data_IF_324560777783
#
_entry.id   IF_324560777783
#
_cell.length_a   1.000
_cell.length_b   1.000
_cell.length_c   1.000
_cell.angle_alpha   90.00
_cell.angle_beta   90.00
_cell.angle_gamma   90.00
#
_symmetry.space_group_name_H-M   'P 1'
#
loop_
_entity.id
_entity.type
_entity.pdbx_description
1 polymer ?
#
# COMPACT_ATOMS: atom_id res chain seq x y z
N UNK A 1 -43.38 58.69 -18.81
CA UNK A 1 -43.60 57.25 -18.42
C UNK A 1 -42.59 56.84 -18.35
N UNK A 2 -42.32 56.94 -16.54
CA UNK A 2 -40.98 56.12 -16.46
C UNK A 2 -41.50 54.58 -16.22
N UNK A 3 -40.28 54.21 -16.94
CA UNK A 3 -40.25 52.72 -16.79
C UNK A 3 -39.79 52.16 -15.63
N UNK A 4 -40.66 51.47 -14.67
CA UNK A 4 -40.62 50.89 -13.42
C UNK A 4 -39.79 49.31 -13.64
N UNK A 5 -38.48 50.18 -13.05
CA UNK A 5 -37.43 48.88 -12.98
C UNK A 5 -38.27 47.61 -12.16
N UNK A 6 -38.87 46.43 -12.73
CA UNK A 6 -39.37 45.87 -11.70
C UNK A 6 -37.95 44.98 -11.11
N UNK A 7 -38.11 45.32 -10.18
CA UNK A 7 -36.69 44.61 -9.59
C UNK A 7 -37.18 43.11 -8.72
N UNK A 8 -36.51 42.04 -9.62
CA UNK A 8 -36.49 40.62 -9.75
C UNK A 8 -35.94 40.27 -8.35
N UNK A 9 -36.33 40.03 -7.11
CA UNK A 9 -35.46 39.15 -5.76
C UNK A 9 -35.26 38.07 -6.08
N UNK A 10 -34.10 37.51 -6.53
CA UNK A 10 -33.99 36.20 -6.32
C UNK A 10 -33.92 35.60 -5.24
N UNK A 11 -34.27 34.72 -5.37
CA UNK A 11 -34.13 33.63 -4.06
C UNK A 11 -32.61 32.97 -3.93
N UNK A 12 -32.13 33.33 -2.55
CA UNK A 12 -31.01 32.75 -1.78
C UNK A 12 -30.35 31.75 -2.65
N UNK A 13 -31.44 30.54 -2.44
CA UNK A 13 -30.91 29.20 -3.00
C UNK A 13 -30.89 28.56 -4.60
N UNK A 14 -30.86 30.18 -5.16
CA UNK A 14 -30.33 30.09 -6.84
C UNK A 14 -29.05 31.16 -6.96
N UNK A 15 -28.75 31.80 -5.62
CA UNK A 15 -27.61 32.37 -6.11
C UNK A 15 -26.38 31.80 -5.29
N UNK A 16 -25.47 31.60 -6.42
CA UNK A 16 -23.75 31.55 -5.70
C UNK A 16 -23.59 31.77 -4.28
N UNK A 17 -23.11 31.26 -3.19
CA UNK A 17 -22.49 31.58 -2.14
C UNK A 17 -21.39 32.28 -2.74
N UNK A 18 -20.50 31.95 -3.55
CA UNK A 18 -19.19 32.86 -3.71
C UNK A 18 -19.36 33.96 -4.49
N UNK A 19 -19.99 33.99 -5.20
CA UNK A 19 -19.84 35.50 -6.09
C UNK A 19 -21.62 36.33 -6.05
N UNK A 20 -22.27 35.88 -5.14
CA UNK A 20 -23.67 36.09 -4.67
C UNK A 20 -24.53 36.48 -5.97
N UNK A 21 -24.49 35.88 -7.39
CA UNK A 21 -24.95 36.01 -8.55
C UNK A 21 -25.77 34.85 -8.53
N UNK A 22 -26.35 35.16 -9.87
CA UNK A 22 -27.59 34.11 -10.14
C UNK A 22 -26.99 32.91 -10.75
N UNK A 23 -26.56 31.79 -10.26
CA UNK A 23 -26.24 30.64 -10.51
C UNK A 23 -26.54 30.60 -12.29
N UNK A 24 -25.53 30.65 -13.10
CA UNK A 24 -25.55 30.00 -14.87
C UNK A 24 -25.32 28.28 -14.81
N UNK A 25 -24.59 28.33 -13.96
CA UNK A 25 -23.97 26.80 -13.80
C UNK A 25 -24.48 25.83 -12.84
N UNK A 26 -25.16 25.90 -11.87
CA UNK A 26 -24.90 25.59 -10.54
C UNK A 26 -24.15 23.73 -10.80
N UNK A 27 -23.92 23.54 -9.67
CA UNK A 27 -23.08 22.69 -9.02
C UNK A 27 -22.81 22.47 -7.88
N UNK A 28 -23.80 21.29 -6.98
CA UNK A 28 -24.08 21.01 -5.94
C UNK A 28 -22.71 20.23 -5.07
N UNK A 29 -22.91 20.94 -4.17
CA UNK A 29 -21.88 19.91 -3.27
C UNK A 29 -22.78 19.30 -1.97
N UNK A 30 -21.84 18.53 -0.95
CA UNK A 30 -22.08 17.28 -0.26
C UNK A 30 -22.95 17.99 1.13
N UNK A 31 -22.68 19.19 1.37
CA UNK A 31 -23.28 19.81 1.90
C UNK A 31 -24.32 20.84 1.55
N UNK A 32 -25.22 20.26 0.52
CA UNK A 32 -26.68 20.83 0.04
C UNK A 32 -26.24 21.99 -0.56
N UNK A 33 -25.22 22.54 -0.68
CA UNK A 33 -24.64 24.31 -1.43
C UNK A 33 -24.18 23.80 -2.49
N UNK A 34 -25.14 24.63 -3.30
CA UNK A 34 -24.87 24.81 -4.92
C UNK A 34 -24.48 26.09 -4.88
N UNK A 35 -23.05 25.58 -6.10
CA UNK A 35 -22.18 26.71 -6.47
C UNK A 35 -22.47 27.06 -7.70
N UNK A 36 -22.07 28.06 -8.35
CA UNK A 36 -21.62 28.28 -9.93
C UNK A 36 -19.80 27.94 -9.95
N UNK A 37 -20.33 27.03 -11.21
CA UNK A 37 -19.20 26.45 -12.24
C UNK A 37 -17.74 27.41 -11.91
N UNK A 38 -18.25 28.62 -12.64
CA UNK A 38 -17.33 29.66 -12.88
C UNK A 38 -16.20 30.24 -11.13
N UNK A 39 -17.39 30.12 -9.76
CA UNK A 39 -16.91 30.29 -8.89
C UNK A 39 -15.48 29.26 -8.24
N UNK A 40 -15.87 27.90 -8.44
CA UNK A 40 -15.18 26.57 -8.52
C UNK A 40 -13.64 26.87 -9.18
N UNK A 41 -13.82 27.43 -10.48
CA UNK A 41 -12.73 28.09 -10.95
C UNK A 41 -11.97 29.11 -10.93
N UNK A 42 -12.85 29.93 -10.03
CA UNK A 42 -12.17 31.13 -9.37
C UNK A 42 -11.32 30.71 -8.23
N UNK A 43 -11.40 29.58 -7.72
CA UNK A 43 -10.84 29.11 -6.61
C UNK A 43 -9.68 28.62 -6.79
N UNK A 44 -9.73 27.46 -7.95
CA UNK A 44 -8.52 27.27 -8.67
C UNK A 44 -7.38 28.12 -9.41
N UNK A 45 -7.91 29.63 -9.75
CA UNK A 45 -6.91 30.39 -10.37
C UNK A 45 -6.38 31.44 -9.32
N UNK A 46 -6.97 31.82 -8.10
CA UNK A 46 -6.34 32.53 -7.27
C UNK A 46 -6.40 31.59 -5.90
N UNK A 47 -5.32 30.40 -6.01
CA UNK A 47 -4.83 29.78 -5.52
C UNK A 47 -3.95 30.47 -4.24
N UNK A 48 -3.52 31.74 -4.55
CA UNK A 48 -2.69 32.49 -3.14
C UNK A 48 -3.47 32.65 -2.35
N UNK A 49 -5.12 33.34 -2.47
CA UNK A 49 -5.95 33.91 -1.85
C UNK A 49 -6.91 32.64 -0.86
N UNK A 50 -6.93 31.44 -1.91
CA UNK A 50 -7.55 30.21 -1.30
C UNK A 50 -6.59 29.87 0.53
N UNK A 51 -7.64 30.12 0.94
CA UNK A 51 -7.35 29.64 2.43
C UNK A 51 -7.58 28.28 2.88
N UNK A 52 -7.48 27.40 3.77
CA UNK A 52 -7.90 26.16 4.50
C UNK A 52 -9.30 25.71 4.19
N UNK A 53 -10.06 26.86 4.18
CA UNK A 53 -11.75 26.71 3.74
C UNK A 53 -11.79 26.65 2.27
N UNK A 54 -11.24 27.17 1.32
CA UNK A 54 -11.56 26.85 -0.07
C UNK A 54 -10.95 25.93 -0.02
N UNK A 55 -9.74 25.34 -0.29
CA UNK A 55 -9.44 23.28 -0.39
C UNK A 55 -10.31 22.71 0.38
N UNK A 56 -10.81 22.46 1.79
CA UNK A 56 -11.39 21.69 2.10
C UNK A 56 -12.29 21.78 1.59
N UNK A 57 -13.32 22.81 0.82
CA UNK A 57 -14.83 22.56 0.03
C UNK A 57 -14.20 21.74 -0.73
N UNK A 58 -13.15 21.95 -1.78
CA UNK A 58 -13.17 21.12 -3.26
C UNK A 58 -12.76 20.06 -2.50
N UNK A 59 -11.95 19.67 -1.42
CA UNK A 59 -11.66 18.34 -1.45
C UNK A 59 -13.59 17.43 -0.83
N UNK A 60 -14.29 18.09 -0.33
CA UNK A 60 -15.13 17.26 0.01
C UNK A 60 -16.56 17.10 -1.30
N UNK A 61 -16.57 18.17 -2.37
CA UNK A 61 -16.77 18.35 -3.74
C UNK A 61 -16.25 17.44 -4.09
N UNK A 62 -15.32 17.34 -4.15
CA UNK A 62 -14.71 15.90 -5.35
C UNK A 62 -14.40 14.14 -4.30
N UNK A 63 -14.79 14.49 -2.99
CA UNK A 63 -15.10 13.26 -2.63
C UNK A 63 -16.62 12.83 -3.23
N UNK A 64 -17.55 13.35 -3.27
CA UNK A 64 -18.69 12.71 -3.28
C UNK A 64 -19.56 12.19 -4.93
N UNK A 65 -19.04 11.96 -5.74
CA UNK A 65 -19.53 11.77 -6.56
C UNK A 65 -17.90 11.83 -7.76
N UNK A 66 -18.31 10.70 -8.76
CA UNK A 66 -16.92 10.77 -9.95
C UNK A 66 -17.51 11.84 -10.75
N UNK A 67 -19.06 12.26 -11.03
CA UNK A 67 -18.91 13.61 -12.20
C UNK A 67 -18.55 14.80 -11.27
N UNK A 68 -18.31 14.97 -9.78
CA UNK A 68 -17.70 16.22 -9.79
C UNK A 68 -16.41 15.75 -9.53
N UNK A 69 -15.54 14.74 -9.86
CA UNK A 69 -14.02 14.41 -9.74
C UNK A 69 -14.09 14.67 -11.17
N UNK A 70 -14.63 14.07 -12.13
CA UNK A 70 -14.11 14.10 -13.89
C UNK A 70 -15.06 15.69 -14.22
N UNK A 71 -15.24 16.27 -13.48
CA UNK A 71 -15.64 17.44 -13.97
C UNK A 71 -14.21 18.78 -13.56
N UNK A 72 -13.96 18.15 -12.33
CA UNK A 72 -12.72 19.08 -11.78
C UNK A 72 -10.98 18.74 -12.16
N UNK A 73 -10.97 17.32 -12.78
CA UNK A 73 -10.32 17.07 -14.13
C UNK A 73 -10.16 17.69 -14.98
N UNK A 74 -11.08 18.01 -15.64
CA UNK A 74 -11.16 18.82 -16.45
C UNK A 74 -11.27 19.79 -16.91
N UNK A 75 -11.40 20.59 -15.90
CA UNK A 75 -11.39 22.09 -15.74
C UNK A 75 -9.31 22.51 -16.71
N UNK A 76 -9.48 23.63 -17.30
CA UNK A 76 -8.21 24.09 -17.32
C UNK A 76 -7.59 24.36 -16.77
N UNK A 77 -6.32 24.35 -16.61
CA UNK A 77 -5.08 24.38 -15.56
C UNK A 77 -5.59 23.80 -13.88
N UNK A 78 -6.83 22.49 -13.79
CA UNK A 78 -7.02 22.31 -12.77
C UNK A 78 -5.98 21.73 -12.04
N UNK A 79 -5.16 20.81 -12.47
CA UNK A 79 -3.95 19.88 -12.15
C UNK A 79 -2.86 20.64 -11.38
N UNK A 80 -2.42 21.67 -12.67
CA UNK A 80 -1.61 22.83 -12.41
C UNK A 80 -1.92 23.75 -11.25
N UNK A 81 -3.25 24.28 -11.11
CA UNK A 81 -3.79 24.31 -9.72
C UNK A 81 -3.54 24.04 -8.68
N UNK A 82 -3.27 22.69 -8.30
CA UNK A 82 -3.87 22.33 -6.89
C UNK A 82 -1.99 21.70 -7.08
N UNK A 83 -1.52 21.38 -8.20
CA UNK A 83 0.18 21.06 -7.84
C UNK A 83 1.16 22.75 -7.20
N UNK A 84 0.71 23.93 -8.13
CA UNK A 84 0.97 25.12 -7.29
C UNK A 84 1.07 25.01 -5.96
N UNK A 85 -0.30 24.84 -5.17
CA UNK A 85 -0.56 24.69 -4.06
C UNK A 85 0.37 23.76 -3.01
N UNK A 86 -0.11 22.64 -3.44
CA UNK A 86 1.43 21.37 -2.76
C UNK A 86 2.55 22.18 -2.77
N UNK A 87 3.39 22.95 -4.22
CA UNK A 87 4.24 23.34 -4.16
C UNK A 87 4.73 24.75 -3.54
N UNK A 88 3.65 25.43 -3.09
CA UNK A 88 3.87 26.92 -2.28
C UNK A 88 4.77 27.08 -1.08
N UNK A 89 4.92 27.59 -1.11
CA UNK A 89 6.68 27.90 -0.25
C UNK A 89 5.52 28.20 1.28
N UNK A 90 6.07 27.77 2.25
CA UNK A 90 5.45 27.87 3.89
C UNK A 90 3.74 27.32 3.77
N UNK A 91 3.24 26.87 2.55
CA UNK A 91 1.95 26.58 2.90
C UNK A 91 1.57 26.10 4.40
N UNK A 92 0.64 26.15 4.97
CA UNK A 92 -0.07 25.56 6.04
C UNK A 92 -0.09 24.08 5.78
N UNK A 93 -0.41 23.04 6.80
CA UNK A 93 0.03 22.15 6.67
C UNK A 93 -0.92 21.24 6.47
N UNK A 94 -2.34 21.70 6.44
CA UNK A 94 -3.91 21.66 6.56
C UNK A 94 -4.15 22.22 5.00
N UNK A 95 -4.05 22.95 4.31
CA UNK A 95 -3.98 22.99 2.76
C UNK A 95 -3.54 22.27 2.25
N UNK A 96 -2.17 21.66 2.69
CA UNK A 96 -1.89 20.41 1.72
C UNK A 96 -2.55 19.35 1.50
N UNK A 97 -2.94 18.77 2.99
CA UNK A 97 -3.46 17.55 3.25
C UNK A 97 -4.88 17.81 2.57
N UNK A 98 -5.21 18.80 2.13
CA UNK A 98 -7.04 19.12 1.44
C UNK A 98 -6.29 18.76 0.15
N UNK A 99 -5.37 20.02 -0.52
CA UNK A 99 -4.75 19.46 -2.36
C UNK A 99 -4.60 17.92 -2.32
N UNK A 100 -3.65 17.21 -0.86
CA UNK A 100 -3.55 15.84 -1.40
C UNK A 100 -5.01 15.30 -1.61
N UNK A 101 -5.66 15.53 -0.62
CA UNK A 101 -7.11 14.59 -0.60
C UNK A 101 -8.16 14.93 -1.82
N UNK A 102 -7.67 15.95 -2.49
CA UNK A 102 -8.46 16.72 -4.16
C UNK A 102 -7.57 15.64 -4.87
N UNK A 103 -6.08 15.38 -4.57
CA UNK A 103 -5.41 14.77 -6.00
C UNK A 103 -5.36 13.41 -5.54
N UNK A 104 -5.74 12.42 -4.67
CA UNK A 104 -6.35 11.46 -4.65
C UNK A 104 -7.25 11.14 -5.12
N UNK A 105 -8.70 11.89 -5.36
CA UNK A 105 -9.28 11.53 -5.97
C UNK A 105 -9.85 11.77 -7.49
N UNK A 106 -8.99 12.55 -7.67
CA UNK A 106 -8.93 13.04 -9.25
C UNK A 106 -7.75 12.31 -10.25
N UNK A 107 -7.14 11.60 -9.56
CA UNK A 107 -5.64 11.33 -9.91
C UNK A 107 -6.04 9.58 -11.03
N UNK A 108 -7.45 9.27 -10.66
CA UNK A 108 -8.14 8.29 -11.01
C UNK A 108 -8.97 8.90 -12.90
N UNK A 109 -9.13 9.62 -13.19
CA UNK A 109 -9.42 10.16 -13.90
C UNK A 109 -8.43 10.51 -15.34
N UNK A 110 -8.93 10.20 -16.32
CA UNK A 110 -8.34 10.11 -17.66
C UNK A 110 -7.49 10.86 -18.09
N UNK A 111 -5.96 10.73 -18.29
CA UNK A 111 -4.91 11.87 -18.44
C UNK A 111 -4.60 12.84 -17.46
N UNK A 112 -4.73 12.68 -15.88
CA UNK A 112 -4.87 13.17 -15.38
C UNK A 112 -2.97 12.74 -14.37
N UNK A 113 -3.34 11.60 -14.55
CA UNK A 113 -1.49 10.86 -13.95
C UNK A 113 -0.53 11.44 -15.17
N UNK A 114 -0.58 11.16 -16.32
CA UNK A 114 0.11 11.69 -17.24
C UNK A 114 0.62 13.34 -17.19
N UNK A 115 -0.19 13.88 -17.06
CA UNK A 115 -0.21 15.40 -16.75
C UNK A 115 0.03 16.04 -15.52
N UNK A 116 0.42 15.23 -14.62
CA UNK A 116 0.93 15.34 -13.64
C UNK A 116 2.49 15.19 -13.47
N UNK A 117 2.62 13.59 -14.53
CA UNK A 117 4.16 13.31 -14.83
C UNK A 117 4.92 14.24 -15.58
N UNK A 118 4.03 14.69 -16.47
CA UNK A 118 4.80 16.04 -17.54
C UNK A 118 5.09 17.27 -16.49
N UNK A 119 4.32 17.89 -15.65
CA UNK A 119 4.90 18.60 -14.87
C UNK A 119 5.41 18.13 -13.35
N UNK A 120 5.55 16.98 -12.96
CA UNK A 120 6.95 16.44 -11.96
C UNK A 120 7.90 16.91 -12.54
N UNK A 121 7.76 16.63 -13.72
CA UNK A 121 9.49 16.73 -14.21
C UNK A 121 9.74 17.86 -14.82
N UNK A 122 9.16 18.85 -14.66
CA UNK A 122 9.51 20.38 -14.78
C UNK A 122 9.87 21.00 -13.68
N UNK A 123 11.05 21.72 -13.43
CA UNK A 123 11.55 22.00 -12.16
C UNK A 123 10.80 22.84 -11.38
N UNK A 124 9.70 23.55 -12.07
CA UNK A 124 8.79 24.04 -11.03
C UNK A 124 8.25 23.44 -9.46
N UNK A 125 8.26 22.28 -9.77
CA UNK A 125 7.20 20.97 -9.21
C UNK A 125 8.42 19.90 -8.00
N UNK A 126 9.31 20.16 -8.33
CA UNK A 126 10.68 19.78 -7.43
C UNK A 126 9.96 19.23 -5.69
N UNK A 127 9.42 20.42 -5.58
CA UNK A 127 8.65 20.38 -3.82
C UNK A 127 7.81 19.49 -4.03
N UNK A 128 6.99 19.21 -4.93
CA UNK A 128 5.96 18.12 -4.57
C UNK A 128 6.32 17.23 -3.52
N UNK A 129 7.33 16.28 -3.83
CA UNK A 129 8.10 15.56 -3.00
C UNK A 129 8.20 16.00 -1.55
N UNK A 130 8.69 17.20 -1.56
CA UNK A 130 8.72 17.55 -0.15
C UNK A 130 7.43 17.99 0.47
N UNK A 131 6.67 18.34 0.17
CA UNK A 131 5.46 18.70 0.59
C UNK A 131 4.23 17.20 0.76
N UNK A 132 4.46 16.31 0.07
CA UNK A 132 4.27 15.04 0.35
C UNK A 132 4.77 14.45 1.67
N UNK A 133 5.67 14.45 1.71
CA UNK A 133 6.97 14.08 2.95
C UNK A 133 6.35 15.03 4.13
N UNK A 134 6.34 16.49 4.42
CA UNK A 134 5.54 16.93 5.07
C UNK A 134 4.31 16.20 6.19
N UNK A 135 3.31 15.74 4.76
CA UNK A 135 2.07 15.19 5.18
C UNK A 135 2.55 13.78 5.33
N UNK A 136 3.28 13.37 5.09
CA UNK A 136 3.82 11.99 5.12
C UNK A 136 4.07 12.09 6.99
N UNK A 137 4.75 12.68 7.48
CA UNK A 137 5.46 13.07 8.89
C UNK A 137 4.24 13.65 9.54
N UNK A 138 3.38 14.36 9.04
CA UNK A 138 2.98 15.60 10.09
C UNK A 138 1.48 15.39 10.06
N UNK A 139 1.05 15.17 8.91
CA UNK A 139 -0.32 14.99 8.75
C UNK A 139 -1.41 14.02 9.36
N UNK A 140 -2.68 14.24 9.38
CA UNK A 140 -3.79 13.56 9.50
C UNK A 140 -3.56 11.91 9.24
N UNK A 141 -3.96 11.27 9.85
CA UNK A 141 -3.91 9.79 9.36
C UNK A 141 -4.49 9.58 8.27
N UNK A 142 -5.97 9.90 8.03
CA UNK A 142 -6.26 9.98 6.66
C UNK A 142 -5.61 10.46 5.39
N UNK A 143 -5.12 12.14 6.14
CA UNK A 143 -3.79 12.42 4.44
C UNK A 143 -2.67 11.52 4.35
N UNK A 144 -2.30 10.83 5.43
CA UNK A 144 -1.10 9.94 5.17
C UNK A 144 -1.18 8.40 4.70
N UNK A 145 -2.62 8.39 4.43
CA UNK A 145 -2.80 7.16 3.79
C UNK A 145 -3.20 7.49 2.25
N UNK A 146 -3.70 9.02 1.96
CA UNK A 146 -4.07 9.52 0.53
C UNK A 146 -2.60 9.89 0.22
N UNK A 147 -1.80 10.31 0.91
CA UNK A 147 -0.17 10.64 0.14
C UNK A 147 0.28 9.48 -0.43
N UNK A 148 0.55 8.34 0.43
CA UNK A 148 0.60 6.77 0.25
C UNK A 148 0.37 6.69 -1.32
N UNK A 149 -1.13 6.41 -1.18
CA UNK A 149 -2.00 6.51 -2.80
C UNK A 149 -1.49 7.16 -3.73
N UNK A 150 -1.41 8.48 -3.57
CA UNK A 150 -1.03 9.76 -4.46
C UNK A 150 0.42 8.99 -5.13
N UNK A 151 1.40 9.10 -4.37
CA UNK A 151 2.65 8.74 -4.57
C UNK A 151 2.60 7.10 -5.32
N UNK A 152 1.45 6.13 -5.12
CA UNK A 152 1.44 4.73 -6.02
C UNK A 152 1.50 4.50 -7.19
N UNK A 153 -0.10 6.09 -7.44
CA UNK A 153 -0.71 5.99 -8.49
C UNK A 153 0.21 6.89 -9.41
N UNK A 154 1.34 7.94 -8.74
CA UNK A 154 2.63 8.40 -9.43
C UNK A 154 3.06 7.27 -9.87
N UNK A 155 3.67 6.70 -9.11
CA UNK A 155 4.54 5.30 -9.45
C UNK A 155 4.40 4.49 -10.93
N UNK A 156 3.59 4.91 -11.68
CA UNK A 156 3.03 4.24 -12.63
C UNK A 156 3.71 3.75 -13.73
N UNK A 157 5.55 4.05 -13.95
CA UNK A 157 6.23 3.72 -14.67
C UNK A 157 7.56 3.06 -14.14
N UNK A 158 8.53 2.71 -14.66
CA UNK A 158 9.52 2.10 -14.41
C UNK A 158 10.46 3.55 -13.72
N UNK A 159 10.43 4.61 -14.55
CA UNK A 159 11.13 5.56 -14.00
C UNK A 159 10.80 6.49 -12.86
N UNK A 160 9.21 6.79 -12.94
CA UNK A 160 9.00 7.62 -11.92
C UNK A 160 9.15 6.68 -10.59
N UNK A 161 8.89 5.28 -10.70
CA UNK A 161 9.14 4.51 -9.30
C UNK A 161 10.54 4.44 -8.82
N UNK A 162 11.83 4.98 -9.95
CA UNK A 162 13.33 4.68 -9.36
C UNK A 162 12.85 6.24 -9.32
N UNK A 163 12.90 7.39 -9.51
CA UNK A 163 13.01 8.58 -8.70
C UNK A 163 12.19 8.68 -7.54
N UNK A 164 11.28 7.93 -7.12
CA UNK A 164 10.26 8.03 -6.08
C UNK A 164 10.91 7.10 -4.89
N UNK A 165 11.45 5.95 -5.43
CA UNK A 165 12.21 5.16 -5.07
C UNK A 165 13.73 5.54 -4.12
N UNK A 166 14.87 6.63 -5.14
CA UNK A 166 15.89 7.19 -4.99
C UNK A 166 15.61 8.05 -3.86
N UNK A 167 14.43 8.39 -3.48
CA UNK A 167 14.14 9.50 -2.07
C UNK A 167 14.16 8.82 -0.88
N UNK A 168 15.22 8.89 -0.25
CA UNK A 168 16.12 8.29 1.29
C UNK A 168 14.72 8.42 1.62
N UNK A 169 14.54 9.82 2.18
CA UNK A 169 13.82 10.57 2.97
C UNK A 169 12.35 9.97 2.78
N UNK A 170 11.86 9.84 1.62
CA UNK A 170 10.30 9.40 1.62
C UNK A 170 10.22 7.41 2.20
N UNK A 171 11.60 7.02 1.80
CA UNK A 171 11.69 5.40 2.27
C UNK A 171 11.67 5.31 3.63
N UNK A 172 12.50 6.66 4.50
CA UNK A 172 12.38 6.82 5.40
C UNK A 172 11.07 6.30 6.22
N UNK A 173 10.53 7.83 5.72
CA UNK A 173 9.01 8.03 6.54
C UNK A 173 8.62 7.08 6.40
N UNK A 174 8.09 6.18 5.33
CA UNK A 174 7.14 5.15 5.02
C UNK A 174 7.04 4.35 5.89
N UNK A 175 8.90 3.99 6.16
CA UNK A 175 9.10 2.62 7.33
C UNK A 175 8.81 2.86 8.73
N UNK A 176 9.23 4.24 8.99
CA UNK A 176 8.59 5.26 10.39
C UNK A 176 6.98 4.84 10.14
N UNK A 177 6.38 5.46 9.76
CA UNK A 177 4.69 5.05 9.91
C UNK A 177 4.63 3.43 9.82
N UNK A 178 4.64 2.83 9.49
CA UNK A 178 4.38 1.29 9.64
C UNK A 178 5.46 0.87 10.90
N UNK A 179 5.93 1.52 11.63
CA UNK A 179 6.12 1.57 12.94
C UNK A 179 5.58 1.74 14.19
N UNK A 180 5.33 3.40 13.78
CA UNK A 180 4.58 3.96 14.46
C UNK A 180 3.08 3.93 15.03
N UNK A 181 2.13 3.61 13.48
CA UNK A 181 0.95 4.22 13.32
C UNK A 181 0.73 2.48 13.21
N UNK A 182 -0.74 1.65 14.09
CA UNK A 182 -1.11 0.63 13.89
C UNK A 182 -2.64 0.25 12.62
N UNK A 183 -2.93 1.70 12.04
CA UNK A 183 -4.72 1.59 11.29
C UNK A 183 -3.73 1.05 10.25
N UNK A 184 -4.97 -0.13 10.05
CA UNK A 184 -4.85 -1.00 8.40
C UNK A 184 -4.54 -0.77 7.18
N UNK A 185 -5.78 0.91 7.08
CA UNK A 185 -5.57 1.07 6.18
C UNK A 185 -4.27 1.76 5.53
N UNK A 186 -3.18 2.52 6.22
CA UNK A 186 -2.23 2.79 6.42
C UNK A 186 -1.29 2.21 6.19
N UNK A 187 -1.56 0.59 6.57
CA UNK A 187 -0.18 0.16 6.80
C UNK A 187 -0.58 -0.85 5.33
N UNK A 188 -1.57 -1.13 4.38
CA UNK A 188 -2.16 -1.48 3.51
C UNK A 188 -1.59 -0.60 2.14
N UNK A 189 -1.50 0.79 2.17
CA UNK A 189 -1.50 2.08 1.19
C UNK A 189 0.27 2.18 1.21
N UNK A 190 0.78 2.02 2.81
CA UNK A 190 2.17 2.09 2.26
C UNK A 190 2.93 0.85 2.03
N UNK A 191 2.35 -0.30 2.25
CA UNK A 191 3.14 -1.84 1.74
C UNK A 191 2.84 -1.68 0.22
N UNK A 192 2.03 -1.37 -0.19
CA UNK A 192 1.77 -1.53 -2.06
C UNK A 192 2.43 -0.08 -2.70
N UNK A 193 2.38 0.87 -1.74
CA UNK A 193 3.60 2.18 -2.39
C UNK A 193 5.27 1.12 -2.05
N UNK A 194 5.48 0.64 -1.08
CA UNK A 194 6.82 0.12 -1.13
C UNK A 194 7.08 -0.93 -1.94
N UNK A 195 6.12 -1.67 -2.36
CA UNK A 195 6.15 -3.06 -3.24
C UNK A 195 6.21 -2.55 -4.21
N UNK A 196 5.65 -1.36 -5.59
CA UNK A 196 5.51 -0.96 -6.12
C UNK A 196 7.32 -0.32 -6.10
N UNK A 197 7.41 0.49 -5.75
CA UNK A 197 9.08 1.07 -5.22
C UNK A 197 10.30 0.12 -5.80
N UNK A 198 9.85 -1.52 -5.09
CA UNK A 198 10.80 -2.14 -4.73
C UNK A 198 11.42 -2.69 -6.11
N UNK A 199 12.05 -1.63 -7.30
CA UNK A 199 12.36 -2.05 -8.50
C UNK A 199 13.70 -2.90 -8.84
N UNK A 200 14.48 -2.02 -7.84
CA UNK A 200 15.68 -2.28 -7.93
C UNK A 200 16.74 -2.94 -6.84
N UNK A 201 17.66 -2.98 -6.75
CA UNK A 201 18.53 -4.07 -5.72
C UNK A 201 18.74 -2.50 -4.39
N UNK A 202 18.88 -1.83 -5.07
CA UNK A 202 19.36 -0.57 -3.89
C UNK A 202 17.92 -0.42 -3.22
N UNK A 203 17.02 -0.09 -3.70
CA UNK A 203 16.05 0.21 -3.36
C UNK A 203 15.61 -0.65 -2.12
N UNK A 204 15.51 -1.82 -2.24
CA UNK A 204 15.48 -3.55 -1.59
C UNK A 204 16.20 -3.18 -0.41
N UNK A 205 17.48 -3.05 -0.39
CA UNK A 205 18.79 -3.11 0.48
C UNK A 205 18.21 -1.59 1.18
N UNK A 206 18.27 -0.61 0.85
CA UNK A 206 17.70 0.35 1.93
C UNK A 206 16.40 0.15 2.59
N UNK A 207 15.63 -0.89 2.48
CA UNK A 207 14.43 -0.67 3.18
C UNK A 207 14.86 -2.07 4.44
N UNK A 208 15.55 -2.87 4.23
CA UNK A 208 16.48 -3.82 4.71
C UNK A 208 17.00 -3.27 5.81
N UNK A 209 17.81 -2.13 5.26
CA UNK A 209 18.63 -1.28 6.24
C UNK A 209 17.74 -0.22 7.56
N UNK A 210 16.85 0.20 6.97
CA UNK A 210 15.86 0.58 7.43
C UNK A 210 15.02 0.12 8.90
N UNK A 211 15.37 -1.36 9.00
CA UNK A 211 14.91 -2.37 9.88
C UNK A 211 13.40 -2.63 9.16
N UNK A 212 13.24 -3.00 7.84
CA UNK A 212 11.45 -3.06 7.18
C UNK A 212 11.55 -4.62 8.20
N UNK A 213 12.05 -5.38 7.93
CA UNK A 213 12.17 -6.95 8.15
C UNK A 213 10.99 -7.18 10.02
N UNK A 214 11.56 -6.83 10.99
CA UNK A 214 10.84 -7.05 12.19
C UNK A 214 9.09 -6.41 12.08
N UNK A 215 9.32 -5.37 11.55
CA UNK A 215 8.02 -4.60 11.18
C UNK A 215 7.07 -5.35 10.43
N UNK A 216 7.26 -5.78 9.34
CA UNK A 216 6.44 -6.84 8.34
C UNK A 216 6.22 -8.31 9.19
N UNK A 217 7.27 -8.40 10.50
CA UNK A 217 7.23 -9.81 11.30
C UNK A 217 6.02 -9.55 11.83
N UNK A 218 5.94 -8.32 12.76
CA UNK A 218 4.89 -7.93 13.58
C UNK A 218 3.70 -7.77 12.65
N UNK A 219 3.70 -7.43 11.72
CA UNK A 219 1.89 -7.02 11.00
C UNK A 219 1.39 -8.39 10.69
N UNK A 220 2.47 -9.24 10.06
CA UNK A 220 2.00 -10.65 9.44
C UNK A 220 1.26 -11.25 10.88
N UNK A 221 2.26 -11.39 12.38
CA UNK A 221 2.15 -12.19 13.65
C UNK A 221 0.94 -11.60 13.99
N UNK A 222 0.05 -10.50 13.61
CA UNK A 222 -0.85 -10.00 14.25
C UNK A 222 -2.42 -10.72 14.11
N UNK A 223 -2.83 -11.35 14.63
CA UNK A 223 -3.92 -12.05 13.96
C UNK A 223 -5.05 -11.33 13.27
N UNK A 224 -5.36 -9.88 14.50
CA UNK A 224 -5.90 -9.00 13.48
C UNK A 224 -5.67 -8.01 12.59
N UNK A 225 -4.71 -7.96 11.96
CA UNK A 225 -3.97 -7.71 10.70
C UNK A 225 -5.13 -8.23 9.60
N UNK A 226 -5.82 -6.98 8.88
CA UNK A 226 -6.28 -7.46 7.90
C UNK A 226 -5.86 -8.28 6.69
N UNK A 227 -6.59 -9.21 5.62
CA UNK A 227 -6.05 -9.95 5.16
C UNK A 227 -4.70 -8.96 3.63
N UNK A 228 -5.62 -8.24 3.32
CA UNK A 228 -4.97 -7.02 2.39
C UNK A 228 -3.32 -6.91 2.80
N UNK A 229 -3.90 -6.28 4.06
CA UNK A 229 -2.33 -6.12 4.49
C UNK A 229 -1.25 -6.71 4.94
N UNK A 230 -1.65 -8.40 5.39
CA UNK A 230 -0.93 -9.46 5.44
C UNK A 230 -0.38 -9.90 4.33
N UNK A 231 -1.40 -9.79 3.17
CA UNK A 231 -0.76 -10.13 1.72
C UNK A 231 0.25 -9.51 1.55
N UNK A 232 -0.03 -8.44 1.53
CA UNK A 232 1.31 -6.83 0.99
C UNK A 232 2.55 -7.32 1.47
N UNK A 233 2.44 -7.56 3.15
CA UNK A 233 3.75 -7.89 4.07
C UNK A 233 4.15 -9.02 3.73
N UNK A 234 3.59 -10.11 3.29
CA UNK A 234 4.44 -11.30 2.88
C UNK A 234 4.63 -11.09 1.27
N UNK A 235 4.53 -10.38 0.57
CA UNK A 235 5.19 -9.74 -0.96
C UNK A 235 6.08 -9.09 -0.66
N UNK A 236 6.35 -8.40 0.38
CA UNK A 236 7.24 -7.65 0.66
C UNK A 236 8.44 -8.22 1.47
N UNK A 237 7.94 -9.50 2.36
CA UNK A 237 8.94 -10.51 2.62
C UNK A 237 9.82 -11.19 1.57
N UNK A 238 8.90 -11.34 0.44
CA UNK A 238 9.69 -12.25 -0.55
C UNK A 238 10.43 -11.18 -1.34
N UNK A 239 10.01 -9.78 -1.76
CA UNK A 239 11.20 -9.15 -2.13
C UNK A 239 12.56 -8.84 -1.85
N UNK A 240 12.38 -8.70 -0.46
CA UNK A 240 13.64 -8.59 0.12
C UNK A 240 14.86 -9.83 0.50
N UNK A 241 13.58 -11.27 0.66
CA UNK A 241 14.45 -12.16 0.96
C UNK A 241 15.07 -12.29 -0.35
N UNK A 242 15.22 -12.05 -1.95
CA UNK A 242 15.72 -12.22 -3.05
C UNK A 242 17.06 -11.75 -2.86
N UNK A 243 17.30 -10.31 -1.99
CA UNK A 243 18.38 -10.40 -1.20
C UNK A 243 19.58 -10.75 -0.28
N UNK A 244 20.56 -10.63 -0.41
CA UNK A 244 21.44 -11.46 0.83
C UNK A 244 21.59 -10.51 2.43
N UNK A 245 21.55 -9.49 1.92
CA UNK A 245 20.84 -8.29 3.23
C UNK A 245 19.71 -8.82 3.91
N UNK A 246 18.37 -9.35 3.24
CA UNK A 246 17.10 -8.99 3.27
C UNK A 246 17.23 -10.77 3.93
N UNK A 247 18.50 -11.72 3.48
CA UNK A 247 18.05 -13.11 4.20
C UNK A 247 18.58 -12.94 5.16
N UNK A 248 19.55 -12.48 5.35
CA UNK A 248 19.88 -12.08 6.89
C UNK A 248 19.33 -11.52 8.15
N UNK A 249 18.30 -10.44 7.58
CA UNK A 249 17.48 -9.86 8.50
C UNK A 249 16.56 -10.88 9.03
N UNK A 250 15.68 -11.59 7.67
CA UNK A 250 14.87 -12.76 8.03
C UNK A 250 15.63 -13.73 8.66
N UNK A 251 16.60 -14.25 8.70
CA UNK A 251 17.22 -15.33 9.20
C UNK A 251 17.64 -14.77 11.12
N UNK A 252 18.15 -13.65 11.37
CA UNK A 252 18.28 -13.17 12.59
C UNK A 252 16.72 -12.85 13.39
N UNK A 253 15.59 -12.06 12.83
CA UNK A 253 14.38 -12.34 13.40
C UNK A 253 13.88 -13.64 13.55
N UNK A 254 13.18 -13.78 14.90
CA UNK A 254 12.98 -15.31 15.02
C UNK A 254 11.72 -15.19 14.67
N UNK A 255 11.17 -14.68 14.85
CA UNK A 255 9.40 -14.42 14.35
C UNK A 255 9.08 -14.38 12.61
N UNK A 256 9.77 -14.55 12.16
CA UNK A 256 9.44 -13.39 10.83
C UNK A 256 8.75 -14.74 9.87
N UNK A 257 9.98 -16.12 10.41
CA UNK A 257 9.43 -17.10 8.99
C UNK A 257 8.27 -18.01 9.28
N UNK A 258 7.75 -17.92 11.20
CA UNK A 258 7.54 -18.60 11.70
C UNK A 258 5.86 -17.79 11.75
N UNK A 259 5.74 -16.71 11.51
CA UNK A 259 4.65 -15.65 11.33
C UNK A 259 4.35 -16.11 10.17
N UNK A 260 4.96 -16.21 8.52
CA UNK A 260 4.94 -16.41 7.50
C UNK A 260 4.18 -17.73 7.56
N UNK A 261 4.20 -18.88 7.72
CA UNK A 261 3.99 -20.05 8.07
C UNK A 261 2.36 -20.21 8.31
N UNK A 262 2.38 -19.20 9.94
CA UNK A 262 1.57 -19.69 10.30
C UNK A 262 0.20 -18.30 9.45
N UNK A 263 0.38 -17.60 8.89
CA UNK A 263 -0.53 -17.09 8.26
C UNK A 263 -0.75 -17.59 6.95
N UNK A 264 0.16 -18.52 6.36
CA UNK A 264 -0.44 -19.05 4.96
C UNK A 264 -1.95 -20.02 4.94
N UNK A 265 -2.39 -19.74 6.76
CA UNK A 265 -3.90 -20.97 6.56
C UNK A 265 -4.81 -19.65 6.00
N UNK A 266 -4.51 -18.59 6.53
CA UNK A 266 -5.48 -17.09 6.73
C UNK A 266 -5.63 -16.41 5.34
N UNK A 267 -4.76 -16.63 3.99
CA UNK A 267 -4.35 -15.87 3.59
C UNK A 267 -5.05 -15.97 1.81
N UNK A 268 -5.13 -15.48 0.93
CA UNK A 268 -6.14 -16.10 -0.23
C UNK A 268 -4.68 -16.77 -1.18
N UNK A 269 -4.92 -17.95 -1.68
CA UNK A 269 -3.69 -18.11 -2.68
C UNK A 269 -2.85 -17.41 -3.12
N UNK A 270 -2.41 -16.16 -3.64
CA UNK A 270 -1.68 -15.54 -4.42
C UNK A 270 -0.62 -15.33 -3.10
N UNK A 271 -0.92 -15.37 -2.11
CA UNK A 271 -0.02 -14.85 -1.08
C UNK A 271 0.51 -15.83 -0.23
N UNK A 272 -0.18 -17.20 -0.26
CA UNK A 272 0.36 -18.51 0.07
C UNK A 272 1.08 -18.72 -0.91
N UNK A 273 1.26 -18.58 -2.03
CA UNK A 273 2.16 -18.65 -3.28
C UNK A 273 3.52 -17.95 -2.85
N UNK A 274 3.31 -16.97 -2.48
CA UNK A 274 4.63 -15.58 -2.49
C UNK A 274 5.14 -16.41 -0.50
N UNK A 275 4.79 -16.96 0.35
CA UNK A 275 4.99 -17.08 1.76
C UNK A 275 5.75 -18.39 1.33
N UNK A 276 4.99 -19.49 0.90
CA UNK A 276 5.33 -20.75 0.67
C UNK A 276 7.43 -20.13 -0.73
N UNK A 277 7.10 -19.28 -0.90
CA UNK A 277 8.45 -19.07 -1.90
C UNK A 277 9.24 -18.41 -1.02
N UNK A 278 9.04 -17.60 -0.18
CA UNK A 278 9.59 -17.46 0.71
C UNK A 278 10.51 -18.07 1.64
N UNK A 279 9.78 -18.94 2.56
CA UNK A 279 10.10 -20.12 2.67
C UNK A 279 10.76 -21.17 2.41
N UNK A 280 10.72 -21.25 1.05
CA UNK A 280 11.14 -22.89 0.42
C UNK A 280 12.38 -21.89 -0.23
N UNK A 281 12.82 -20.91 -0.33
CA UNK A 281 14.00 -19.91 -1.03
C UNK A 281 14.94 -20.07 0.29
N UNK A 282 14.63 -19.81 1.85
CA UNK A 282 15.50 -19.63 2.76
C UNK A 282 15.99 -20.98 3.32
N UNK A 283 14.70 -22.64 3.24
CA UNK A 283 15.39 -23.66 3.68
C UNK A 283 15.58 -24.28 2.61
N UNK A 284 15.58 -24.51 1.85
CA UNK A 284 16.17 -25.66 0.55
C UNK A 284 17.13 -24.69 -0.51
N UNK A 285 16.62 -23.39 -1.29
CA UNK A 285 17.71 -22.86 -1.62
C UNK A 285 18.59 -22.27 -1.36
N UNK A 286 18.40 -21.66 -0.05
CA UNK A 286 19.94 -20.94 0.53
C UNK A 286 20.38 -21.72 1.91
N UNK A 287 19.42 -22.90 2.49
CA UNK A 287 19.99 -23.40 3.50
C UNK A 287 20.27 -23.11 4.43
N UNK A 288 19.04 -22.07 4.97
CA UNK A 288 19.32 -21.40 6.31
C UNK A 288 19.13 -22.04 7.39
N UNK A 289 19.82 -22.80 8.10
CA UNK A 289 19.34 -23.57 9.21
C UNK A 289 18.52 -23.02 10.55
N UNK A 290 18.83 -22.16 10.79
CA UNK A 290 17.96 -21.37 11.77
C UNK A 290 16.86 -20.97 11.72
N UNK A 291 16.52 -20.70 10.59
CA UNK A 291 15.15 -20.75 9.29
C UNK A 291 14.61 -21.97 9.69
N UNK A 292 15.07 -23.12 9.45
CA UNK A 292 14.72 -24.24 9.03
C UNK A 292 14.11 -24.92 10.44
N UNK A 293 14.95 -24.46 11.26
CA UNK A 293 14.78 -25.17 12.52
C UNK A 293 13.52 -24.48 13.51
N UNK A 294 13.89 -23.38 13.00
CA UNK A 294 12.60 -22.66 13.55
C UNK A 294 10.89 -22.71 12.93
N UNK A 295 10.92 -23.03 11.77
CA UNK A 295 9.72 -23.49 11.04
C UNK A 295 9.34 -24.69 10.89
N UNK A 296 10.76 -25.68 11.37
CA UNK A 296 10.47 -26.66 11.80
C UNK A 296 9.39 -27.40 13.09
N UNK A 297 10.08 -26.90 14.19
CA UNK A 297 9.42 -26.63 15.60
C UNK A 297 7.87 -25.51 15.52
N UNK A 298 7.61 -25.28 14.21
CA UNK A 298 6.51 -24.60 14.25
C UNK A 298 5.29 -25.29 14.01
N UNK A 299 5.46 -26.36 13.68
CA UNK A 299 4.73 -27.49 13.42
C UNK A 299 4.51 -27.43 11.30
N UNK A 300 5.80 -26.69 10.80
CA UNK A 300 5.94 -26.59 9.45
C UNK A 300 5.02 -27.57 8.77
N UNK A 301 5.89 -28.95 8.97
CA UNK A 301 5.64 -29.82 8.10
C UNK A 301 4.17 -30.13 8.00
N UNK A 302 3.44 -30.20 9.01
CA UNK A 302 1.65 -29.90 9.03
C UNK A 302 0.99 -29.65 8.54
N UNK A 303 1.76 -27.46 8.49
CA UNK A 303 0.77 -26.46 8.00
C UNK A 303 1.33 -26.58 6.49
N UNK A 304 2.14 -27.23 5.91
CA UNK A 304 2.53 -27.43 4.66
C UNK A 304 1.52 -28.12 4.15
N UNK A 305 1.95 -29.57 4.71
CA UNK A 305 0.34 -30.40 3.72
C UNK A 305 -0.70 -29.90 4.16
N UNK A 306 -1.33 -28.99 4.96
CA UNK A 306 -2.26 -28.21 4.63
C UNK A 306 -2.31 -27.77 3.20
N UNK A 307 -1.56 -26.64 3.30
CA UNK A 307 -1.41 -25.77 1.96
C UNK A 307 -1.37 -26.65 0.96
N UNK A 308 -0.55 -27.71 0.67
CA UNK A 308 -0.65 -28.29 -0.40
C UNK A 308 -2.14 -29.43 -0.60
N UNK A 309 -2.63 -29.89 0.22
CA UNK A 309 -4.03 -30.17 0.07
C UNK A 309 -4.87 -29.47 -0.56
N UNK A 310 -5.23 -27.67 0.15
CA UNK A 310 -5.76 -26.95 -0.14
C UNK A 310 -5.64 -26.04 -1.84
N UNK A 311 -4.31 -26.40 -2.46
CA UNK A 311 -3.75 -26.23 -3.87
C UNK A 311 -4.00 -27.40 -4.50
N UNK A 312 -5.17 -27.36 -5.55
CA UNK A 312 -5.49 -28.32 -6.31
C UNK A 312 -3.98 -29.04 -7.20
N UNK A 313 -4.44 -30.19 -8.07
CA UNK A 313 -3.24 -31.18 -8.40
C UNK A 313 -2.35 -30.72 -9.56
N UNK A 314 -0.92 -30.25 -9.14
CA UNK A 314 0.12 -30.34 -10.03
C UNK A 314 0.65 -28.60 -10.43
N UNK A 315 0.19 -27.07 -9.35
CA UNK A 315 0.61 -26.07 -8.84
C UNK A 315 2.41 -26.17 -8.28
N UNK A 316 3.18 -25.47 -8.82
CA UNK A 316 5.13 -25.30 -8.18
C UNK A 316 4.55 -25.23 -7.17
N UNK A 317 3.84 -24.17 -6.12
CA UNK A 317 3.61 -24.52 -4.51
C UNK A 317 3.67 -25.69 -4.31
N UNK A 318 3.00 -26.74 -5.12
CA UNK A 318 2.81 -28.00 -4.20
C UNK A 318 4.64 -28.68 -4.72
N UNK A 319 5.17 -28.60 -5.75
CA UNK A 319 6.79 -28.81 -5.42
C UNK A 319 7.33 -28.23 -4.26
N UNK A 320 7.38 -27.24 -4.27
CA UNK A 320 7.79 -26.47 -3.19
C UNK A 320 7.65 -27.08 -1.88
N UNK A 321 6.49 -27.06 -1.84
CA UNK A 321 5.97 -27.67 -0.31
C UNK A 321 6.63 -29.01 0.10
N UNK A 322 6.71 -29.50 -1.29
CA UNK A 322 7.06 -31.43 -1.00
C UNK A 322 8.28 -31.17 -0.72
N UNK A 323 9.24 -30.21 -1.34
CA UNK A 323 11.18 -29.99 -0.85
C UNK A 323 10.99 -29.44 0.24
N UNK A 324 10.66 -28.45 1.07
CA UNK A 324 9.54 -28.53 2.56
C UNK A 324 10.17 -29.53 2.98
N UNK A 325 8.73 -30.09 3.26
CA UNK A 325 8.75 -31.57 3.83
C UNK A 325 9.51 -32.16 4.23
N UNK A 326 10.53 -32.56 3.08
CA UNK A 326 11.59 -33.26 2.84
C UNK A 326 12.71 -32.98 3.82
N UNK A 327 13.10 -31.28 3.68
CA UNK A 327 14.25 -30.54 4.03
C UNK A 327 13.74 -30.41 5.74
N UNK A 328 12.74 -30.19 6.34
CA UNK A 328 12.00 -29.99 7.90
C UNK A 328 11.50 -31.54 8.64
N UNK A 329 11.85 -32.55 7.52
CA UNK A 329 11.49 -34.12 8.27
C UNK A 329 12.82 -34.14 9.23
N UNK A 330 13.66 -33.67 8.56
CA UNK A 330 15.08 -34.17 9.83
C UNK A 330 15.25 -33.32 10.67
N UNK A 331 14.47 -32.29 11.25
CA UNK A 331 14.08 -31.34 12.56
C UNK A 331 13.31 -31.75 13.18
N UNK A 332 11.73 -32.18 12.36
CA UNK A 332 10.81 -32.74 13.33
C UNK A 332 11.04 -34.03 14.05
N UNK A 333 12.39 -34.83 13.98
CA UNK A 333 12.66 -35.88 14.50
C UNK A 333 13.71 -35.65 16.18
N UNK A 334 14.07 -34.21 15.45
CA UNK A 334 15.17 -34.16 16.68
C UNK A 334 14.57 -33.21 18.11
N UNK A 335 13.47 -34.11 19.05
CA UNK A 335 13.15 -33.64 20.42
C UNK A 335 13.71 -33.57 21.30
N UNK A 336 13.98 -32.58 22.00
CA UNK A 336 14.73 -32.29 22.72
C UNK A 336 15.26 -32.83 24.28
N UNK A 337 13.55 -33.44 24.67
CA UNK A 337 13.46 -34.43 25.18
C UNK A 337 13.80 -35.79 25.11
N UNK A 338 14.03 -35.96 23.85
CA UNK A 338 14.80 -37.76 24.10
C UNK A 338 16.60 -37.83 23.70
N UNK A 339 17.07 -37.69 24.61
CA UNK A 339 18.62 -37.92 24.75
C UNK A 339 18.67 -39.47 24.23
N UNK A 340 17.92 -40.28 23.39
CA UNK A 340 17.71 -41.88 23.23
C UNK A 340 18.28 -41.49 21.22
N UNK A 341 19.72 -41.92 20.81
CA UNK A 341 19.51 -41.99 19.44
C UNK A 341 18.73 -43.24 19.19
N UNK A 342 17.83 -43.64 18.64
CA UNK A 342 16.77 -44.54 17.40
C UNK A 342 15.52 -43.75 17.43
N UNK A 343 16.17 -42.99 16.01
CA UNK A 343 15.18 -42.68 15.01
C UNK A 343 15.34 -42.58 13.42
N UNK A 344 15.81 -43.69 12.95
CA UNK A 344 15.12 -44.24 11.82
C UNK A 344 13.98 -44.86 11.37
N UNK A 345 12.99 -43.83 10.85
CA UNK A 345 11.41 -44.59 10.77
C UNK A 345 11.74 -45.18 9.83
N UNK A 346 11.35 -46.33 10.38
CA UNK A 346 10.54 -47.42 9.28
C UNK A 346 10.32 -47.37 7.50
N UNK A 347 11.11 -48.10 6.80
CA UNK A 347 10.49 -47.89 5.30
C UNK A 347 9.34 -48.47 5.64
N UNK A 348 8.50 -47.88 5.01
CA UNK A 348 6.83 -47.78 4.39
C UNK A 348 6.91 -49.43 3.63
N UNK A 349 7.44 -50.62 4.47
CA UNK A 349 7.02 -51.95 3.45
C UNK A 349 5.19 -51.66 3.33
N UNK A 350 5.09 -51.63 2.10
CA UNK A 350 3.75 -52.14 2.20
C UNK A 350 3.59 -54.14 1.74
N UNK A 351 3.30 -53.80 3.05
CA UNK A 351 2.76 -55.62 3.09
C UNK A 351 1.30 -55.63 2.79
N UNK A 352 1.30 -55.96 1.04
CA UNK A 352 -0.23 -56.25 0.61
C UNK A 352 -0.56 -57.89 1.72
N UNK A 353 -1.54 -57.21 2.00
CA UNK A 353 -2.20 -59.05 2.57
C UNK A 353 -3.18 -58.90 1.64
N UNK A 354 -2.57 -60.59 0.78
CA UNK A 354 -3.77 -61.06 0.13
C UNK A 354 -4.18 -61.62 1.29
N UNK A 355 -5.96 -61.29 0.52
CA UNK A 355 -7.21 -62.17 1.66
C UNK A 355 -7.25 -63.12 0.40
N UNK A 356 -7.24 -63.95 0.82
CA UNK A 356 -7.84 -65.59 0.23
C UNK A 356 -8.95 -65.92 0.19
N UNK A 357 -10.35 -66.22 -0.97
CA UNK A 357 -11.65 -66.10 -0.11
C UNK A 357 -11.49 -68.38 0.43
N UNK A 358 -12.34 -68.04 0.60
CA UNK A 358 -12.97 -69.33 1.26
C UNK A 358 -13.37 -70.25 0.40
#
# INVERSE_FOLDING_TARGET
MGREELYITVPSLFRCPISLDVMKSPVSLCTGVTYDRSSIQHWLEEPQAAGVDEFEKIAQFTSYCEENRRFLANLPDSVEAILRVLVRKGGQIEVIESAVRVLDWILLENGVRERIHRLIVRSDYEKFFDSILSVLRNGRLGSKVQSARVLELIASNAESRRTIGEKEAILSALVHLLRTESDMLLADAVLSLLISLSVTRSIKAQLVQLGLVPILSRIISDPNTANPAAERAIKMVHLVSALAEGRIAISEDPTCAVAVLDRLMKVPRAAKEEGVAVLWGMCCAYRDGRVKERVGRANGVTKLLVVMQSEGDAGVVKRMCGDLVKVLRGVAMVDPSSSSGYGRLASLETKTTHIRPY
#
